data_IF_507843814843
#
_entry.id   IF_507843814843
#
_cell.length_a   1.000
_cell.length_b   1.000
_cell.length_c   1.000
_cell.angle_alpha   90.00
_cell.angle_beta   90.00
_cell.angle_gamma   90.00
#
_symmetry.space_group_name_H-M   'P 1'
#
loop_
_entity.id
_entity.type
_entity.pdbx_description
1 polymer ?
#
# COMPACT_ATOMS: atom_id res chain seq x y z
N UNK A 1 4.86 -34.28 22.02
CA UNK A 1 4.05 -33.01 22.30
C UNK A 1 4.62 -31.86 21.35
N UNK A 2 5.56 -31.51 21.46
CA UNK A 2 6.45 -30.98 20.38
C UNK A 2 6.13 -31.18 19.13
N UNK A 3 6.12 -32.31 18.51
CA UNK A 3 6.61 -32.80 17.06
C UNK A 3 4.66 -32.30 16.68
N UNK A 4 3.53 -33.00 17.43
CA UNK A 4 2.18 -32.98 16.59
C UNK A 4 1.76 -31.30 16.44
N UNK A 5 2.50 -30.70 17.58
CA UNK A 5 2.82 -28.90 17.20
C UNK A 5 3.10 -28.36 16.12
N UNK A 6 4.41 -29.05 15.66
CA UNK A 6 5.21 -28.59 14.26
C UNK A 6 4.41 -28.77 13.02
N UNK A 7 3.65 -30.23 13.33
CA UNK A 7 3.02 -30.99 12.09
C UNK A 7 1.44 -29.65 12.20
N UNK A 8 0.92 -29.90 13.12
CA UNK A 8 -0.36 -28.71 13.13
C UNK A 8 -0.20 -26.80 11.71
N UNK A 9 1.21 -26.92 12.52
CA UNK A 9 1.92 -25.48 12.12
C UNK A 9 2.20 -25.75 10.40
N UNK A 10 2.94 -26.70 10.06
CA UNK A 10 3.04 -27.06 8.45
C UNK A 10 1.86 -27.51 8.00
N UNK A 11 0.73 -27.61 8.33
CA UNK A 11 -0.78 -28.29 7.49
C UNK A 11 -1.40 -26.70 7.57
N UNK A 12 -1.03 -25.67 8.70
CA UNK A 12 -1.70 -24.42 8.16
C UNK A 12 -0.89 -23.54 6.96
N UNK A 13 0.21 -23.91 7.20
CA UNK A 13 0.96 -23.14 5.61
C UNK A 13 0.35 -23.79 4.21
N UNK A 14 -0.18 -24.89 4.29
CA UNK A 14 -0.55 -26.02 2.92
C UNK A 14 -2.02 -25.61 2.66
N UNK A 15 -2.50 -24.45 3.77
CA UNK A 15 -3.76 -23.94 3.38
C UNK A 15 -3.78 -22.90 2.46
N UNK A 16 -4.60 -22.73 1.61
CA UNK A 16 -4.30 -21.75 0.37
C UNK A 16 -4.76 -20.16 0.54
N UNK A 17 -5.81 -20.50 1.73
CA UNK A 17 -6.40 -19.22 2.32
C UNK A 17 -4.93 -18.19 2.93
N UNK A 18 -4.52 -19.37 3.86
CA UNK A 18 -3.44 -18.62 4.51
C UNK A 18 -2.35 -18.12 3.41
N UNK A 19 -2.13 -19.13 2.75
CA UNK A 19 -0.52 -18.58 1.51
C UNK A 19 -1.48 -16.81 1.29
N UNK A 20 -2.64 -17.15 0.61
CA UNK A 20 -3.42 -15.79 0.27
C UNK A 20 -3.26 -14.68 0.86
N UNK A 21 -3.24 -14.56 2.24
CA UNK A 21 -3.23 -13.87 3.40
C UNK A 21 -1.41 -13.06 3.79
N UNK A 22 -0.77 -14.41 3.59
CA UNK A 22 0.35 -13.93 4.00
C UNK A 22 0.96 -12.85 2.39
N UNK A 23 0.41 -13.51 1.33
CA UNK A 23 1.15 -12.89 0.05
C UNK A 23 0.62 -11.53 0.26
N UNK A 24 -0.26 -11.30 0.18
CA UNK A 24 -1.12 -10.21 0.27
C UNK A 24 -0.68 -9.11 1.56
N UNK A 25 -0.19 -9.78 2.54
CA UNK A 25 0.52 -8.80 4.05
C UNK A 25 1.76 -8.20 3.24
N UNK A 26 2.46 -9.86 2.54
CA UNK A 26 3.93 -8.94 2.43
C UNK A 26 4.04 -7.77 1.14
N UNK A 27 3.06 -8.04 0.67
CA UNK A 27 2.61 -7.00 -0.69
C UNK A 27 2.01 -5.72 0.14
N UNK A 28 1.32 -5.88 1.23
CA UNK A 28 0.76 -5.02 2.14
C UNK A 28 2.30 -4.12 2.51
N UNK A 29 3.12 -4.54 3.87
CA UNK A 29 3.78 -4.47 4.13
C UNK A 29 4.92 -3.72 2.99
N UNK A 30 5.12 -4.10 1.83
CA UNK A 30 5.95 -3.28 0.98
C UNK A 30 5.62 -2.06 0.28
N UNK A 31 4.19 -1.99 -0.04
CA UNK A 31 3.60 -1.02 -0.10
C UNK A 31 3.53 0.11 0.88
N UNK A 32 2.95 -0.32 1.96
CA UNK A 32 3.28 0.56 3.06
C UNK A 32 4.09 0.84 3.45
N UNK A 33 5.73 0.97 3.20
CA UNK A 33 7.19 0.97 3.19
C UNK A 33 7.16 1.78 2.22
N UNK A 34 6.59 1.93 1.27
CA UNK A 34 6.92 3.11 0.10
C UNK A 34 5.52 4.23 0.47
N UNK A 35 4.63 4.27 0.55
CA UNK A 35 3.53 5.09 1.29
C UNK A 35 3.64 5.81 2.26
N UNK A 36 4.10 5.21 3.72
CA UNK A 36 4.07 6.13 4.73
C UNK A 36 5.29 6.43 4.65
N UNK A 37 6.28 6.02 4.42
CA UNK A 37 7.85 6.08 3.77
C UNK A 37 7.76 7.51 3.24
N UNK A 38 7.27 7.67 2.30
CA UNK A 38 6.72 9.14 1.00
C UNK A 38 6.05 10.11 2.13
N UNK A 39 5.01 9.94 2.83
CA UNK A 39 4.48 10.55 3.92
C UNK A 39 5.28 11.13 5.23
N UNK A 40 6.13 10.37 5.22
CA UNK A 40 7.50 11.21 6.14
C UNK A 40 7.83 12.20 5.89
N UNK A 41 8.18 12.15 4.54
CA UNK A 41 8.78 13.87 4.30
C UNK A 41 7.65 14.61 3.07
N UNK A 42 6.83 14.46 2.65
CA UNK A 42 5.66 15.19 1.59
C UNK A 42 5.99 16.45 2.61
N UNK A 43 5.52 16.92 3.39
CA UNK A 43 5.36 17.87 3.89
C UNK A 43 6.70 18.92 4.01
N UNK A 44 7.88 18.19 4.51
CA UNK A 44 9.14 19.07 4.36
C UNK A 44 9.32 19.48 3.08
N UNK A 45 9.10 18.49 2.11
CA UNK A 45 9.47 18.80 0.81
C UNK A 45 8.95 19.34 0.00
N UNK A 46 7.31 19.60 0.27
CA UNK A 46 6.52 20.53 -0.45
C UNK A 46 6.99 22.46 -0.42
N UNK A 47 7.90 22.20 1.10
CA UNK A 47 8.08 23.38 1.61
C UNK A 47 9.45 24.13 1.29
N UNK A 48 10.32 23.00 0.88
CA UNK A 48 11.82 23.38 -0.04
C UNK A 48 11.07 23.67 -1.60
N UNK A 49 10.15 22.91 -1.99
CA UNK A 49 10.06 23.51 -3.16
C UNK A 49 8.37 24.81 -3.55
N UNK A 50 8.67 25.74 -2.27
CA UNK A 50 7.91 27.29 -2.27
C UNK A 50 6.02 26.76 -1.44
N UNK A 51 5.85 25.61 -1.09
CA UNK A 51 4.37 25.79 -1.23
C UNK A 51 4.11 26.23 0.55
N UNK A 52 3.24 27.43 0.76
CA UNK A 52 3.20 27.84 2.30
C UNK A 52 2.73 26.38 3.29
N UNK A 53 2.70 27.01 4.61
CA UNK A 53 2.64 26.26 5.22
C UNK A 53 0.80 26.04 5.05
N UNK A 54 0.14 27.02 4.91
CA UNK A 54 -1.20 26.67 4.18
C UNK A 54 -1.56 25.72 3.25
N UNK A 55 -0.27 25.85 2.20
CA UNK A 55 -0.85 24.87 1.01
C UNK A 55 -0.54 23.74 1.47
N UNK A 56 0.51 23.18 1.98
CA UNK A 56 1.14 22.01 2.80
C UNK A 56 -0.39 21.46 3.38
N UNK A 57 -0.92 21.94 4.04
CA UNK A 57 -2.32 21.57 5.01
C UNK A 57 -3.56 21.41 4.06
N UNK A 58 -3.23 22.08 3.19
CA UNK A 58 -4.57 22.16 1.92
C UNK A 58 -4.12 20.65 1.12
N UNK A 59 -3.27 20.71 0.72
CA UNK A 59 -2.54 19.46 -0.06
C UNK A 59 -3.04 18.07 0.49
N UNK A 60 -2.68 18.11 1.84
CA UNK A 60 -2.72 16.89 2.57
C UNK A 60 -4.35 16.75 2.93
N UNK A 61 -5.04 17.70 3.39
CA UNK A 61 -6.58 17.22 3.96
C UNK A 61 -7.12 17.02 2.41
N UNK A 62 -7.04 17.81 1.47
CA UNK A 62 -8.05 17.63 -0.07
C UNK A 62 -7.29 16.12 -0.36
N UNK A 63 -6.36 15.98 -0.50
CA UNK A 63 -5.44 14.52 -0.71
C UNK A 63 -6.57 13.21 -0.32
N UNK A 64 -6.53 13.48 1.66
CA UNK A 64 -7.36 12.70 2.12
C UNK A 64 -8.42 12.61 1.93
N UNK A 65 -9.19 13.88 1.86
CA UNK A 65 -10.80 13.59 1.37
C UNK A 65 -11.34 13.05 -0.05
N UNK A 66 -10.51 13.12 -0.94
CA UNK A 66 -10.33 12.96 -2.47
C UNK A 66 -10.10 11.30 -2.15
N UNK A 67 -9.10 10.76 -1.59
CA UNK A 67 -8.92 9.20 -1.24
C UNK A 67 -10.25 8.58 -0.49
N UNK A 68 -10.70 9.43 0.12
CA UNK A 68 -11.92 8.69 1.07
C UNK A 68 -13.28 9.03 -0.13
N UNK A 69 -13.42 9.91 -0.86
CA UNK A 69 -14.54 10.08 -1.75
C UNK A 69 -14.15 8.74 -2.68
N UNK A 70 -12.89 8.79 -3.33
CA UNK A 70 -12.69 7.81 -4.48
C UNK A 70 -13.39 6.32 -3.65
N UNK A 71 -12.64 6.03 -2.72
CA UNK A 71 -12.83 4.95 -1.73
C UNK A 71 -14.43 4.42 -1.59
N UNK A 72 -14.91 5.17 -1.74
CA UNK A 72 -17.05 5.33 -1.24
C UNK A 72 -17.07 4.56 -2.99
N UNK A 73 -16.57 5.25 -4.02
CA UNK A 73 -17.15 5.16 -5.73
C UNK A 73 -16.49 3.86 -5.92
N UNK A 74 -15.19 3.52 -5.41
CA UNK A 74 -14.55 2.15 -5.63
C UNK A 74 -15.15 0.95 -5.11
N UNK A 75 -16.05 1.13 -3.62
CA UNK A 75 -16.53 0.28 -3.45
C UNK A 75 -17.73 -0.25 -3.96
N UNK A 76 -18.73 0.90 -4.09
CA UNK A 76 -19.89 0.80 -5.08
C UNK A 76 -19.36 -0.39 -6.33
N UNK A 77 -18.53 0.35 -7.02
CA UNK A 77 -18.29 -0.08 -8.02
C UNK A 77 -17.21 -1.58 -8.30
N UNK A 78 -16.69 -1.97 -6.98
CA UNK A 78 -16.47 -3.33 -6.64
C UNK A 78 -17.61 -4.24 -6.52
N UNK A 79 -18.56 -3.71 -5.89
CA UNK A 79 -19.77 -4.71 -5.37
C UNK A 79 -20.30 -5.40 -7.10
N UNK A 80 -20.56 -4.22 -7.84
CA UNK A 80 -21.47 -4.26 -9.13
C UNK A 80 -20.45 -5.04 -10.08
N UNK A 81 -19.60 -5.08 -9.96
CA UNK A 81 -18.49 -5.59 -11.52
C UNK A 81 -18.21 -6.66 -10.84
N UNK A 82 -17.73 -7.06 -9.29
CA UNK A 82 -16.64 -8.46 -8.75
C UNK A 82 -15.64 -8.05 -9.44
N UNK A 83 -14.70 -7.37 -10.09
CA UNK A 83 -13.47 -7.36 -10.41
C UNK A 83 -12.31 -7.12 -9.58
N UNK A 84 -12.54 -7.64 -8.88
CA UNK A 84 -11.30 -6.97 -7.62
C UNK A 84 -10.21 -7.24 -7.87
N UNK A 85 -9.84 -8.30 -8.64
CA UNK A 85 -8.48 -7.77 -9.05
C UNK A 85 -7.80 -6.82 -10.22
N UNK A 86 -8.88 -6.33 -11.10
CA UNK A 86 -8.27 -5.29 -11.82
C UNK A 86 -8.42 -3.96 -11.28
N UNK A 87 -9.78 -3.47 -10.28
CA UNK A 87 -9.40 -2.40 -9.17
C UNK A 87 -8.78 -2.67 -8.49
N UNK A 88 -8.19 -3.59 -7.95
CA UNK A 88 -6.49 -3.65 -6.67
C UNK A 88 -5.82 -3.27 -7.61
N UNK A 89 -5.29 -3.82 -8.94
CA UNK A 89 -4.06 -3.50 -9.30
C UNK A 89 -3.95 -2.19 -9.75
N UNK A 90 -5.00 -1.64 -11.10
CA UNK A 90 -5.11 -0.03 -11.09
C UNK A 90 -4.61 0.44 -10.33
N UNK A 91 -5.81 0.35 -8.79
CA UNK A 91 -5.28 1.12 -7.78
C UNK A 91 -4.04 1.24 -7.18
N UNK A 92 -3.25 0.05 -6.94
CA UNK A 92 -1.95 0.24 -6.29
C UNK A 92 -0.92 0.36 -7.46
N UNK A 93 -1.30 0.15 -8.78
CA UNK A 93 -0.19 0.76 -9.90
C UNK A 93 -0.04 2.76 -9.78
N UNK A 94 -1.27 3.04 -9.55
CA UNK A 94 -1.79 4.43 -9.34
C UNK A 94 -0.36 5.10 -7.89
N UNK A 95 -0.98 4.61 -7.18
CA UNK A 95 -0.41 4.51 -5.86
C UNK A 95 0.67 4.81 -5.95
N UNK A 96 1.02 3.26 -5.71
CA UNK A 96 2.84 3.12 -6.07
C UNK A 96 3.96 3.76 -7.20
N UNK A 97 3.16 4.18 -8.68
CA UNK A 97 4.13 5.15 -9.27
C UNK A 97 4.24 6.66 -9.11
N UNK A 98 3.04 7.25 -8.27
CA UNK A 98 2.80 8.16 -7.82
C UNK A 98 4.14 8.53 -6.93
N UNK A 99 4.37 7.71 -6.10
CA UNK A 99 5.76 7.96 -5.26
C UNK A 99 6.56 8.30 -5.64
N UNK A 100 7.57 7.74 -6.17
CA UNK A 100 8.74 7.78 -6.74
C UNK A 100 8.80 8.98 -7.91
N UNK A 101 7.62 8.92 -8.61
CA UNK A 101 7.34 10.35 -9.51
C UNK A 101 7.54 11.71 -9.02
N UNK A 102 7.31 11.62 -7.47
CA UNK A 102 7.69 12.92 -6.51
C UNK A 102 8.71 13.20 -6.70
N UNK A 103 10.37 12.33 -6.74
CA UNK A 103 11.43 12.53 -7.27
C UNK A 103 11.60 13.55 -8.36
N UNK A 104 11.31 13.31 -8.91
CA UNK A 104 11.20 14.36 -10.42
C UNK A 104 9.96 15.60 -10.11
N UNK A 105 9.39 15.90 -9.32
CA UNK A 105 8.59 16.71 -9.27
C UNK A 105 9.36 18.33 -8.95
N UNK A 106 9.54 19.23 -10.20
CA UNK A 106 10.45 20.72 -10.04
C UNK A 106 9.27 21.58 -9.19
N UNK A 107 8.46 21.43 -9.21
CA UNK A 107 7.84 22.71 -8.50
C UNK A 107 6.66 22.18 -7.65
N UNK A 108 6.04 23.07 -6.07
CA UNK A 108 5.20 22.18 -5.17
C UNK A 108 3.78 21.74 -6.03
N UNK A 109 3.38 22.56 -7.12
CA UNK A 109 2.23 22.07 -8.06
C UNK A 109 2.50 20.80 -8.16
N UNK A 110 2.96 20.34 -9.10
CA UNK A 110 3.62 19.01 -9.38
C UNK A 110 3.33 17.49 -8.26
N UNK A 111 4.04 18.45 -7.37
CA UNK A 111 4.53 17.42 -6.37
C UNK A 111 2.84 17.16 -5.42
N UNK A 112 2.07 18.19 -5.56
CA UNK A 112 0.75 18.58 -4.95
C UNK A 112 -0.30 17.15 -5.46
N UNK A 113 0.18 17.80 -7.12
CA UNK A 113 -0.74 16.57 -8.03
C UNK A 113 -0.56 15.31 -7.76
N UNK A 114 0.74 14.89 -7.43
CA UNK A 114 1.22 13.74 -7.39
C UNK A 114 1.05 12.89 -6.11
N UNK A 115 1.05 13.82 -4.87
CA UNK A 115 0.10 13.22 -3.75
C UNK A 115 -1.35 13.11 -3.76
N UNK A 116 -1.80 14.19 -4.31
CA UNK A 116 -3.68 13.64 -4.84
C UNK A 116 -3.49 12.13 -5.69
N UNK A 117 -2.89 12.25 -6.30
CA UNK A 117 -3.03 10.65 -7.23
C UNK A 117 -2.61 9.51 -6.68
N UNK A 118 -1.67 10.14 -6.16
CA UNK A 118 -1.10 8.78 -4.82
C UNK A 118 -2.49 9.03 -3.94
N UNK A 119 -3.33 9.30 -3.31
CA UNK A 119 -4.58 9.37 -2.55
C UNK A 119 -5.58 8.95 -3.09
N UNK A 120 -5.89 8.81 -4.46
CA UNK A 120 -7.00 8.44 -5.38
C UNK A 120 -6.75 7.24 -5.41
N UNK A 121 -5.34 6.43 -6.04
CA UNK A 121 -4.51 5.23 -5.97
C UNK A 121 -5.23 4.14 -4.76
N UNK A 122 -4.43 4.62 -3.66
CA UNK A 122 -5.37 4.47 -2.40
C UNK A 122 -6.69 3.89 -2.35
N UNK A 123 -7.94 4.86 -2.79
CA UNK A 123 -9.15 5.39 -2.61
C UNK A 123 -9.77 3.78 -3.09
N UNK A 124 -9.08 3.79 -4.66
CA UNK A 124 -9.30 3.17 -5.32
C UNK A 124 -9.19 1.26 -5.05
N UNK A 125 -7.81 1.25 -4.49
CA UNK A 125 -7.60 -0.16 -3.88
C UNK A 125 -8.07 -0.55 -3.08
N UNK A 126 -8.52 0.08 -2.09
CA UNK A 126 -8.38 -0.69 -0.40
C UNK A 126 -10.19 -1.46 -0.43
N UNK A 127 -11.32 -1.13 -1.22
CA UNK A 127 -12.45 -1.64 -0.72
C UNK A 127 -12.03 -2.85 -1.74
N UNK A 128 -11.93 -3.25 -3.00
CA UNK A 128 -11.32 -4.81 -3.57
C UNK A 128 -10.77 -5.39 -2.46
N UNK A 129 -9.77 -5.14 -2.33
CA UNK A 129 -8.32 -5.99 -1.75
C UNK A 129 -9.25 -6.21 -0.20
N UNK A 130 -9.86 -5.59 0.79
CA UNK A 130 -10.67 -5.72 2.00
C UNK A 130 -11.92 -6.97 1.79
N UNK A 131 -12.30 -6.61 0.22
CA UNK A 131 -13.12 -7.96 0.30
C UNK A 131 -12.78 -9.22 0.11
N UNK A 132 -11.15 -9.34 -1.14
CA UNK A 132 -10.54 -10.53 -1.46
C UNK A 132 -9.87 -11.38 -0.31
N UNK A 133 -9.54 -10.70 0.55
CA UNK A 133 -9.10 -10.43 2.20
C UNK A 133 -10.04 -11.10 3.16
N UNK A 134 -11.51 -10.52 3.10
CA UNK A 134 -11.97 -10.86 3.84
C UNK A 134 -12.59 -12.50 3.32
N UNK A 135 -13.16 -12.65 2.39
CA UNK A 135 -12.85 -14.21 1.99
C UNK A 135 -11.96 -14.99 2.13
N UNK A 136 -10.79 -14.82 2.21
CA UNK A 136 -9.93 -15.74 2.48
C UNK A 136 -9.77 -15.88 4.23
N UNK A 137 -9.80 -14.56 4.95
CA UNK A 137 -10.08 -14.97 6.24
C UNK A 137 -11.43 -15.34 6.93
N UNK A 138 -12.46 -15.77 5.93
CA UNK A 138 -13.65 -16.29 6.53
C UNK A 138 -13.13 -18.43 7.09
N UNK A 139 -12.01 -18.61 5.45
CA UNK A 139 -11.69 -19.71 6.32
C UNK A 139 -10.86 -20.27 7.44
N UNK A 140 -10.04 -19.17 7.56
CA UNK A 140 -9.22 -19.15 8.72
C UNK A 140 -9.07 -18.79 10.03
N UNK A 141 -10.60 -17.61 9.95
CA UNK A 141 -10.83 -16.65 10.90
C UNK A 141 -10.76 -15.74 10.93
N UNK A 142 -11.50 -14.83 10.68
CA UNK A 142 -11.13 -13.26 10.55
C UNK A 142 -10.48 -12.64 11.26
N UNK A 143 -10.33 -12.76 12.84
CA UNK A 143 -9.51 -12.23 13.58
C UNK A 143 -8.17 -12.08 13.34
N UNK A 144 -7.68 -13.65 13.15
CA UNK A 144 -6.32 -13.92 13.20
C UNK A 144 -5.74 -13.77 11.62
N UNK A 145 -6.49 -13.87 10.44
CA UNK A 145 -6.29 -13.52 8.96
C UNK A 145 -6.24 -11.97 8.84
N UNK A 146 -7.06 -10.92 9.75
CA UNK A 146 -6.76 -9.62 9.72
C UNK A 146 -5.79 -9.02 10.52
N UNK A 147 -5.48 -9.85 11.90
CA UNK A 147 -4.29 -9.38 12.39
C UNK A 147 -3.04 -9.76 11.87
N UNK A 148 -3.08 -10.75 11.39
CA UNK A 148 -1.84 -11.01 10.61
C UNK A 148 -1.33 -10.12 9.45
N UNK A 149 -2.46 -10.11 8.70
CA UNK A 149 -2.33 -8.82 7.83
C UNK A 149 -1.91 -7.45 8.04
N UNK A 150 -2.82 -7.54 8.99
CA UNK A 150 -2.68 -5.86 9.79
C UNK A 150 -1.22 -5.82 10.26
N UNK A 151 -0.45 -6.75 11.21
CA UNK A 151 1.05 -6.84 11.61
C UNK A 151 1.84 -6.45 10.36
N UNK A 152 1.66 -6.89 9.30
CA UNK A 152 2.39 -7.01 8.36
C UNK A 152 2.35 -5.54 7.87
N UNK A 153 1.28 -5.14 7.87
CA UNK A 153 0.98 -3.45 7.05
C UNK A 153 2.11 -2.50 7.90
N UNK A 154 2.08 -2.73 9.13
CA UNK A 154 2.33 -1.70 10.48
C UNK A 154 3.57 -2.30 10.32
N UNK A 155 4.27 -3.15 9.97
CA UNK A 155 5.92 -3.15 9.70
C UNK A 155 6.26 -2.68 8.82
N UNK A 156 5.66 -2.37 7.74
CA UNK A 156 5.75 -1.96 6.72
C UNK A 156 5.77 -0.27 6.91
N UNK A 157 4.69 0.24 7.54
CA UNK A 157 4.87 1.23 8.05
C UNK A 157 5.82 2.00 9.18
N UNK A 158 6.43 1.59 9.71
CA UNK A 158 7.53 1.69 10.46
C UNK A 158 8.75 1.92 9.82
N UNK A 159 8.98 0.64 8.71
CA UNK A 159 9.99 0.54 7.99
C UNK A 159 10.39 1.58 6.76
N UNK A 160 9.44 2.38 6.45
CA UNK A 160 9.04 3.50 5.57
C UNK A 160 10.22 4.85 5.60
N UNK A 161 9.16 5.14 7.20
CA UNK A 161 10.04 6.18 7.27
C UNK A 161 11.81 5.78 7.92
N UNK A 162 12.00 4.79 8.48
CA UNK A 162 13.19 4.67 8.76
C UNK A 162 14.05 4.94 7.89
N UNK A 163 13.97 3.56 6.53
CA UNK A 163 14.18 3.62 5.37
C UNK A 163 14.78 5.51 4.98
N UNK A 164 13.65 6.26 4.68
CA UNK A 164 13.90 7.52 4.39
C UNK A 164 14.88 8.49 4.90
N UNK A 165 14.45 7.79 6.23
CA UNK A 165 15.72 8.48 7.16
C UNK A 165 17.07 8.50 7.47
N UNK A 166 17.46 7.73 7.13
CA UNK A 166 18.36 6.04 6.57
C UNK A 166 18.94 7.07 5.31
N UNK A 167 18.14 7.06 4.16
CA UNK A 167 18.40 8.01 2.68
C UNK A 167 19.00 9.42 2.76
N UNK A 168 18.13 10.08 3.59
CA UNK A 168 18.48 11.50 4.21
C UNK A 168 19.66 12.06 4.52
N UNK A 169 19.94 11.11 5.85
CA UNK A 169 21.06 11.43 6.97
C UNK A 169 22.20 10.73 5.69
N UNK A 170 22.09 10.05 4.58
CA UNK A 170 23.63 9.72 3.98
C UNK A 170 23.48 10.33 2.79
N UNK A 171 22.79 10.91 2.24
CA UNK A 171 22.52 11.88 1.25
C UNK A 171 22.01 13.17 0.88
N UNK A 172 21.44 13.07 1.93
CA UNK A 172 20.67 14.54 2.15
C UNK A 172 19.82 15.42 1.66
N UNK A 173 18.86 14.48 0.56
CA UNK A 173 18.16 14.97 -0.78
C UNK A 173 16.88 14.33 -0.62
N UNK A 174 15.86 15.02 -0.44
CA UNK A 174 14.23 14.46 -0.69
C UNK A 174 14.17 13.71 -1.65
N UNK A 175 14.51 13.65 -3.15
CA UNK A 175 14.29 13.28 -3.80
C UNK A 175 15.22 11.78 -3.98
N UNK A 176 16.25 11.64 -3.51
CA UNK A 176 16.84 9.91 -3.12
C UNK A 176 15.57 9.43 -2.69
N UNK A 177 15.22 10.40 -1.31
CA UNK A 177 14.17 9.66 -0.45
C UNK A 177 13.04 8.73 -1.32
N UNK A 178 12.43 9.85 -2.24
CA UNK A 178 11.19 9.35 -2.52
C UNK A 178 11.84 8.22 -3.98
N UNK A 179 13.19 8.74 -4.77
CA UNK A 179 13.74 7.56 -5.79
C UNK A 179 13.69 5.82 -4.54
N UNK A 180 14.29 6.31 -3.44
CA UNK A 180 14.74 4.42 -3.00
C UNK A 180 13.28 4.00 -2.87
N UNK A 181 12.41 4.55 -2.77
CA UNK A 181 10.69 4.02 -2.44
C UNK A 181 10.19 3.19 -3.53
N UNK A 182 11.37 3.67 -4.96
CA UNK A 182 10.60 2.54 -6.36
C UNK A 182 11.12 1.44 -5.92
N UNK A 183 12.05 0.88 -4.82
CA UNK A 183 12.51 -0.58 -4.83
C UNK A 183 11.29 -1.02 -3.67
N UNK A 184 10.88 -1.03 -2.80
CA UNK A 184 9.38 -1.50 -2.47
C UNK A 184 8.36 -1.38 -3.09
N UNK A 185 7.97 -0.20 -4.16
CA UNK A 185 7.23 -0.26 -4.60
C UNK A 185 7.04 -1.48 -6.17
N UNK A 186 8.39 -2.02 -6.41
CA UNK A 186 8.82 -2.54 -8.03
C UNK A 186 8.03 -3.91 -6.97
N UNK A 187 8.74 -4.62 -5.90
CA UNK A 187 8.37 -5.36 -4.93
C UNK A 187 7.08 -5.80 -4.79
N UNK A 188 6.28 -4.69 -4.11
CA UNK A 188 5.03 -4.73 -4.09
C UNK A 188 3.99 -5.27 -5.29
N UNK A 189 4.87 -4.65 -6.65
CA UNK A 189 3.25 -5.37 -7.48
C UNK A 189 3.74 -6.29 -8.24
N UNK A 190 5.08 -6.84 -7.51
CA UNK A 190 6.03 -8.04 -8.17
C UNK A 190 4.95 -9.13 -7.77
N UNK A 191 5.00 -8.65 -6.28
CA UNK A 191 4.18 -9.89 -4.85
C UNK A 191 2.81 -9.94 -5.33
N UNK A 192 1.95 -8.83 -5.67
CA UNK A 192 0.51 -8.46 -5.87
C UNK A 192 0.11 -9.10 -7.40
N UNK A 193 1.10 -9.18 -9.08
CA UNK A 193 1.28 -10.16 -9.73
C UNK A 193 1.27 -11.63 -9.39
N UNK A 194 1.83 -11.69 -8.34
CA UNK A 194 2.32 -13.14 -8.26
C UNK A 194 1.25 -14.21 -7.76
N UNK A 195 0.83 -12.93 -6.50
CA UNK A 195 -0.78 -13.34 -5.77
C UNK A 195 -1.70 -13.04 -6.94
N UNK A 196 -2.16 -12.62 -7.88
CA UNK A 196 -2.92 -12.78 -9.03
C UNK A 196 -3.14 -14.11 -9.74
N UNK A 197 -1.43 -14.41 -10.27
CA UNK A 197 -1.37 -15.51 -10.85
C UNK A 197 -2.07 -17.13 -9.61
N UNK A 198 -1.62 -17.11 -8.72
CA UNK A 198 -2.11 -18.03 -7.83
C UNK A 198 -2.94 -18.02 -7.49
N UNK A 199 -3.79 -17.26 -7.33
CA UNK A 199 -5.10 -16.99 -6.94
C UNK A 199 -6.28 -16.23 -7.58
N UNK A 200 -6.06 -16.18 -8.71
CA UNK A 200 -7.02 -15.68 -10.26
C UNK A 200 -9.15 -15.25 -9.59
N UNK A 201 -9.07 -16.54 -9.02
CA UNK A 201 -10.62 -16.17 -8.40
C UNK A 201 -10.58 -16.39 -7.16
N UNK A 202 -10.38 -15.23 -6.09
CA UNK A 202 -10.42 -15.14 -4.64
C UNK A 202 -11.31 -15.07 -4.22
N UNK A 203 -12.55 -15.46 -4.63
CA UNK A 203 -14.06 -15.85 -4.18
C UNK A 203 -14.38 -16.88 -3.89
N UNK A 204 -13.21 -18.14 -4.92
CA UNK A 204 -14.31 -19.16 -4.83
C UNK A 204 -13.43 -20.13 -3.48
#
# INVERSE_FOLDING_TARGET
>A
MVKKKFEGIRDIFKDDAVKFIILMGVMSLLADMTYEGSRSITGPYLAILGASAVTVGFVAGFGELAGYVVRFFSGHLTDRTRSYWTITLSGYLINLIAVPLLALAGSWEVAAALIIIERVGKGIRVPSRVVMLSHACSQVGQGWGFGLHEALDQIGAILGPLIVAAVLFFHGSYQMGFAFLLLPAILAISVLMISRSLYPNPHD
#
